data_IF_067535456093
#
_entry.id   IF_067535456093
#
_cell.length_a   1.000
_cell.length_b   1.000
_cell.length_c   1.000
_cell.angle_alpha   90.00
_cell.angle_beta   90.00
_cell.angle_gamma   90.00
#
_symmetry.space_group_name_H-M   'P 1'
#
loop_
_entity.id
_entity.type
_entity.pdbx_description
1 polymer ?
#
# COMPACT_ATOMS: atom_id res chain seq x y z
N UNK A 1 -6.20 7.67 -10.45
CA UNK A 1 -5.49 6.95 -9.07
C UNK A 1 -5.82 7.51 -7.73
N UNK A 2 -5.50 6.64 -6.82
CA UNK A 2 -5.22 6.74 -5.38
C UNK A 2 -4.19 6.36 -4.79
N UNK A 3 -3.92 6.83 -3.69
CA UNK A 3 -2.98 6.34 -2.89
C UNK A 3 -3.54 5.87 -1.45
N UNK A 4 -3.49 4.54 -1.28
CA UNK A 4 -3.98 3.83 0.18
C UNK A 4 -2.51 3.78 0.95
N UNK A 5 -2.91 3.88 2.19
CA UNK A 5 -2.28 3.30 3.65
C UNK A 5 -3.11 2.22 4.47
N UNK A 6 -2.88 1.08 4.09
CA UNK A 6 -2.83 0.08 4.72
C UNK A 6 -2.66 0.10 5.47
N UNK A 7 -3.04 0.05 6.94
CA UNK A 7 -2.60 -0.62 8.14
C UNK A 7 -3.15 -1.68 9.07
N UNK A 8 -1.75 -2.74 9.28
CA UNK A 8 -2.18 -3.69 9.52
C UNK A 8 -3.10 -3.55 10.97
N UNK A 9 -4.17 -4.46 11.21
CA UNK A 9 -5.37 -4.33 12.97
C UNK A 9 -5.42 -5.76 13.09
N UNK A 10 -5.65 -6.42 14.26
CA UNK A 10 -5.81 -7.69 14.57
C UNK A 10 -7.22 -7.49 14.67
N UNK A 11 -7.63 -8.66 14.45
CA UNK A 11 -9.53 -8.92 14.20
C UNK A 11 -9.48 -9.60 15.58
N UNK A 12 -10.34 -9.51 16.02
CA UNK A 12 -11.15 -10.24 17.58
C UNK A 12 -10.58 -11.71 17.46
N UNK A 13 -10.58 -12.88 15.93
CA UNK A 13 -10.63 -14.07 16.08
C UNK A 13 -9.18 -14.46 15.98
N UNK A 14 -7.80 -13.55 15.68
CA UNK A 14 -6.74 -13.23 15.69
C UNK A 14 -6.47 -12.90 13.84
N UNK A 15 -7.25 -12.90 12.94
CA UNK A 15 -7.42 -12.76 11.45
C UNK A 15 -6.56 -11.54 11.53
N UNK A 16 -5.77 -11.43 10.57
CA UNK A 16 -4.99 -10.04 10.24
C UNK A 16 -5.32 -9.63 8.99
N UNK A 17 -6.03 -8.53 9.76
CA UNK A 17 -7.16 -7.42 8.59
C UNK A 17 -6.26 -6.46 8.46
N UNK A 18 -6.65 -5.70 7.81
CA UNK A 18 -5.81 -3.90 7.39
C UNK A 18 -7.44 -3.00 7.04
N UNK A 19 -6.92 -1.75 7.75
CA UNK A 19 -7.69 -0.70 8.07
C UNK A 19 -7.17 0.01 6.34
N UNK A 20 -7.90 0.59 5.08
CA UNK A 20 -7.28 0.91 4.48
C UNK A 20 -7.70 2.65 4.41
N UNK A 21 -7.10 3.80 4.03
CA UNK A 21 -7.38 5.10 4.02
C UNK A 21 -7.32 5.70 2.79
N UNK A 22 -7.30 6.78 2.31
CA UNK A 22 -6.99 7.14 1.22
C UNK A 22 -6.44 8.29 1.27
N UNK A 23 -5.41 8.49 0.96
CA UNK A 23 -4.25 9.41 1.47
C UNK A 23 -4.30 10.81 0.23
N UNK A 24 -4.25 10.56 -1.11
CA UNK A 24 -4.21 11.54 -1.77
C UNK A 24 -4.64 10.60 -3.21
N UNK A 25 -5.46 11.52 -3.99
CA UNK A 25 -6.27 11.08 -5.38
C UNK A 25 -5.10 12.35 -6.24
N UNK A 26 -4.63 11.38 -7.21
CA UNK A 26 -4.02 12.28 -8.34
C UNK A 26 -4.01 11.42 -9.49
N UNK A 27 -4.15 11.73 -11.03
CA UNK A 27 -3.49 10.88 -12.10
C UNK A 27 -2.26 11.14 -12.18
N UNK A 28 -1.24 11.51 -11.76
CA UNK A 28 0.24 11.38 -11.53
C UNK A 28 0.96 10.61 -10.28
N UNK A 29 1.05 9.45 -11.34
CA UNK A 29 1.78 8.29 -10.14
C UNK A 29 3.04 8.96 -8.95
N UNK A 30 3.65 9.60 -9.88
CA UNK A 30 5.24 10.42 -9.32
C UNK A 30 4.55 11.52 -7.69
N UNK A 31 3.66 11.93 -8.32
CA UNK A 31 2.98 12.63 -7.02
C UNK A 31 2.83 11.32 -5.80
N UNK A 32 1.81 10.48 -6.14
CA UNK A 32 1.58 9.61 -5.07
C UNK A 32 2.25 8.96 -4.88
N UNK A 33 3.72 8.88 -5.16
CA UNK A 33 4.76 7.72 -4.91
C UNK A 33 5.82 9.11 -3.68
N UNK A 34 5.46 10.54 -4.39
CA UNK A 34 6.11 10.96 -3.16
C UNK A 34 5.14 11.57 -2.07
N UNK A 35 4.45 11.47 -2.15
CA UNK A 35 3.20 11.43 -0.68
C UNK A 35 3.32 10.30 0.12
N UNK A 36 3.71 8.82 -0.61
CA UNK A 36 3.96 7.87 0.19
C UNK A 36 4.88 8.12 0.70
N UNK A 37 6.46 8.54 0.29
CA UNK A 37 7.82 8.96 0.71
C UNK A 37 7.82 9.67 1.98
N UNK A 38 6.70 10.33 2.08
CA UNK A 38 6.39 11.91 2.88
C UNK A 38 5.81 11.00 3.94
N UNK A 39 4.96 10.50 3.97
CA UNK A 39 4.18 9.51 4.95
C UNK A 39 5.16 8.83 5.80
N UNK A 40 5.99 8.11 5.09
CA UNK A 40 6.75 7.22 5.40
C UNK A 40 7.80 7.57 6.81
N UNK A 41 8.18 9.03 6.24
CA UNK A 41 9.37 10.42 7.48
C UNK A 41 8.29 10.22 8.30
N UNK A 42 7.22 11.18 8.43
CA UNK A 42 6.45 11.39 9.25
C UNK A 42 6.06 10.23 10.29
N UNK A 43 6.27 9.00 9.53
CA UNK A 43 5.88 7.79 10.93
C UNK A 43 7.36 6.88 11.48
N UNK A 44 8.21 7.57 10.60
CA UNK A 44 10.00 7.28 11.31
C UNK A 44 10.07 5.59 10.83
N UNK A 45 9.44 5.63 9.68
CA UNK A 45 9.99 3.87 8.39
C UNK A 45 10.67 4.75 7.42
N UNK A 46 11.88 3.72 7.05
CA UNK A 46 12.12 4.11 5.57
C UNK A 46 11.38 3.72 4.50
N UNK A 47 11.12 4.34 3.90
CA UNK A 47 10.60 4.06 2.31
C UNK A 47 11.23 2.63 1.66
N UNK A 48 10.27 1.62 1.19
CA UNK A 48 10.86 0.83 0.51
C UNK A 48 10.54 0.52 -1.03
N UNK A 49 11.21 -0.07 -1.81
CA UNK A 49 10.74 -0.26 -3.31
C UNK A 49 9.82 -0.16 -3.20
N UNK A 50 9.01 0.18 -4.75
CA UNK A 50 7.46 -0.14 -5.18
C UNK A 50 7.89 -0.78 -5.89
N UNK A 51 7.29 -2.00 -5.40
CA UNK A 51 6.82 -3.64 -6.53
C UNK A 51 5.84 -2.68 -7.35
N UNK A 52 5.71 -3.33 -9.16
CA UNK A 52 5.24 -3.07 -9.65
C UNK A 52 3.79 -4.01 -9.64
N UNK A 53 2.67 -4.17 -9.96
CA UNK A 53 1.57 -5.11 -9.93
C UNK A 53 2.25 -6.77 -9.68
N UNK A 54 2.22 -7.14 -8.48
CA UNK A 54 2.47 -8.29 -8.25
C UNK A 54 1.91 -9.87 -8.29
N UNK A 55 3.06 -10.54 -8.29
CA UNK A 55 2.76 -11.82 -9.03
C UNK A 55 1.39 -12.65 -8.49
N UNK A 56 1.01 -13.39 -8.90
CA UNK A 56 -0.14 -14.25 -8.73
C UNK A 56 0.47 -15.06 -7.62
N UNK A 57 -0.34 -15.03 -6.53
CA UNK A 57 -0.10 -16.15 -5.46
C UNK A 57 -0.85 -17.10 -5.62
N UNK A 58 -0.03 -17.71 -5.67
CA UNK A 58 -0.98 -19.69 -6.12
C UNK A 58 -1.24 -19.54 -7.85
N UNK A 59 -2.71 -20.85 -7.82
CA UNK A 59 -3.40 -20.91 -9.25
C UNK A 59 -4.33 -19.71 -9.41
N UNK A 60 -4.25 -18.43 -8.41
CA UNK A 60 -5.56 -17.49 -8.64
C UNK A 60 -5.17 -16.25 -8.75
N UNK A 61 -5.44 -15.82 -10.31
CA UNK A 61 -5.64 -14.28 -10.42
C UNK A 61 -6.29 -13.66 -9.49
N UNK A 62 -5.24 -13.04 -8.62
CA UNK A 62 -6.08 -12.22 -8.07
C UNK A 62 -6.61 -10.95 -8.96
N UNK A 63 -7.76 -10.51 -9.65
CA UNK A 63 -8.07 -9.33 -10.01
C UNK A 63 -7.91 -7.73 -9.03
N UNK A 64 -7.21 -7.08 -9.32
CA UNK A 64 -6.34 -6.39 -8.30
C UNK A 64 -6.07 -5.15 -9.22
N UNK A 65 -7.03 -3.74 -8.60
CA UNK A 65 -6.63 -3.00 -9.65
C UNK A 65 -5.31 -2.06 -8.84
N UNK A 66 -4.82 -3.08 -8.04
CA UNK A 66 -3.76 -2.53 -7.85
C UNK A 66 -2.23 -1.83 -8.81
N UNK A 67 -1.82 -0.98 -8.82
CA UNK A 67 -0.80 -0.79 -9.72
C UNK A 67 0.83 -0.85 -8.87
N UNK A 68 0.78 -0.38 -8.15
CA UNK A 68 1.84 -0.23 -7.36
C UNK A 68 1.32 -0.66 -5.58
N UNK A 69 2.93 -1.84 -5.15
CA UNK A 69 2.61 -1.63 -3.73
C UNK A 69 3.78 -1.48 -3.11
N UNK A 70 4.15 -0.46 -1.78
CA UNK A 70 5.25 -0.61 -1.10
C UNK A 70 4.75 -1.48 0.39
N UNK A 71 5.53 -2.19 0.69
CA UNK A 71 5.35 -2.93 1.93
C UNK A 71 6.80 -2.30 2.86
N UNK A 72 6.23 -1.64 4.13
CA UNK A 72 6.95 -1.43 4.96
C UNK A 72 7.86 -2.09 6.02
N UNK A 73 8.78 -2.16 7.28
CA UNK A 73 9.10 -2.82 7.78
C UNK A 73 8.36 -2.99 9.06
N UNK A 74 7.16 -2.03 9.46
CA UNK A 74 6.47 -2.22 10.25
C UNK A 74 5.08 -2.99 9.72
N UNK A 75 4.91 -3.38 8.86
CA UNK A 75 4.01 -4.11 8.39
C UNK A 75 2.80 -2.92 7.67
N UNK A 76 2.96 -1.82 7.91
CA UNK A 76 2.06 -0.68 6.98
C UNK A 76 2.65 -1.09 5.68
N UNK A 77 1.79 -0.83 4.79
CA UNK A 77 1.44 -1.11 3.19
C UNK A 77 1.30 0.29 2.80
N UNK A 78 1.60 0.93 1.50
CA UNK A 78 0.87 1.84 0.27
C UNK A 78 0.60 1.21 -0.87
N UNK A 79 -0.32 1.33 -1.32
CA UNK A 79 -0.82 1.17 -2.44
C UNK A 79 -1.15 2.21 -3.58
N UNK A 80 -0.79 1.61 -4.64
CA UNK A 80 -1.41 3.04 -5.48
C UNK A 80 -2.27 2.03 -6.49
N UNK A 81 -3.51 2.47 -6.37
CA UNK A 81 -4.68 1.65 -7.36
C UNK A 81 -5.18 2.78 -8.65
N UNK A 82 -5.61 2.11 -9.77
CA UNK A 82 -6.31 2.76 -10.32
C UNK A 82 -7.83 3.61 -9.85
#
# INVERSE_FOLDING_TARGET
>A
MKLLKCTPTKGDDGENNYTNVVEMISDDPSELKSKATDLCRLIGVEPAPWCSRYPIMGDKEVKSNHEWIMELSNGIGFVIEK
#
